data_IF_143704961199
#
_entry.id   IF_143704961199
#
_cell.length_a   1.000
_cell.length_b   1.000
_cell.length_c   1.000
_cell.angle_alpha   90.00
_cell.angle_beta   90.00
_cell.angle_gamma   90.00
#
_symmetry.space_group_name_H-M   'P 1'
#
loop_
_entity.id
_entity.type
_entity.pdbx_description
1 polymer ?
#
# COMPACT_ATOMS: atom_id res chain seq x y z
N UNK A 1 -16.62 18.31 16.93
CA UNK A 1 -15.87 18.16 16.42
C UNK A 1 -14.80 17.07 15.14
N UNK A 2 -14.05 17.64 14.53
CA UNK A 2 -14.03 17.19 13.81
C UNK A 2 -13.29 15.72 13.62
N UNK A 3 -13.66 14.62 13.04
CA UNK A 3 -13.50 12.82 13.12
C UNK A 3 -12.30 13.13 12.62
N UNK A 4 -11.22 12.26 13.06
CA UNK A 4 -9.90 12.24 12.20
C UNK A 4 -9.35 10.63 12.16
N UNK A 5 -9.08 10.30 10.97
CA UNK A 5 -8.33 8.93 10.81
C UNK A 5 -6.89 9.23 10.45
N UNK A 6 -6.39 8.19 10.92
CA UNK A 6 -4.85 8.02 11.22
C UNK A 6 -4.80 7.06 9.87
N UNK A 7 -3.87 8.17 9.08
CA UNK A 7 -3.52 6.52 7.51
C UNK A 7 -2.28 6.48 7.65
N UNK A 8 -1.93 4.82 7.83
CA UNK A 8 -0.24 4.44 7.63
C UNK A 8 -0.51 3.89 6.31
N UNK A 9 1.15 4.42 5.65
CA UNK A 9 1.03 4.11 4.28
C UNK A 9 2.69 3.92 3.98
N UNK A 10 2.96 3.41 2.53
CA UNK A 10 4.25 2.98 1.83
C UNK A 10 4.17 3.14 0.66
N UNK A 11 4.59 3.83 -0.18
CA UNK A 11 4.77 4.15 -1.67
C UNK A 11 5.16 3.00 -2.50
N UNK A 12 6.13 1.57 -1.82
CA UNK A 12 6.46 0.75 -2.50
C UNK A 12 5.33 -0.33 -2.25
N UNK A 13 3.93 -0.34 -2.03
CA UNK A 13 2.95 -0.80 -2.10
C UNK A 13 2.36 -0.99 -3.23
N UNK A 14 1.49 -1.65 -4.23
CA UNK A 14 0.76 -0.99 -5.06
C UNK A 14 -0.97 -0.80 -4.20
N UNK A 15 -1.15 -1.60 -2.93
CA UNK A 15 -2.78 -1.46 -2.83
C UNK A 15 -2.58 0.15 -1.70
N UNK A 16 -1.49 0.41 -1.62
CA UNK A 16 -1.45 1.71 -0.80
C UNK A 16 -2.11 2.73 -1.80
N UNK A 17 -1.47 3.05 -3.05
CA UNK A 17 -2.19 3.44 -4.23
C UNK A 17 -3.99 3.62 -4.58
N UNK A 18 -4.09 2.11 -4.35
CA UNK A 18 -5.66 2.07 -4.31
C UNK A 18 -5.77 2.92 -3.04
N UNK A 19 -5.74 2.22 -1.92
CA UNK A 19 -6.28 3.15 -0.79
C UNK A 19 -5.93 4.52 -0.95
N UNK A 20 -5.33 5.20 -1.69
CA UNK A 20 -5.78 6.97 -1.68
C UNK A 20 -6.41 7.09 -2.66
N UNK A 21 -7.02 6.61 -3.46
CA UNK A 21 -7.88 6.91 -4.28
C UNK A 21 -9.33 6.76 -3.74
N UNK A 22 -9.18 5.85 -2.54
CA UNK A 22 -10.82 4.94 -2.27
C UNK A 22 -10.93 5.89 -0.30
N UNK A 23 -9.62 6.39 0.19
CA UNK A 23 -9.70 7.21 1.37
C UNK A 23 -10.53 8.50 1.50
N UNK A 24 -9.69 9.43 0.06
CA UNK A 24 -10.38 10.71 -0.10
C UNK A 24 -11.46 10.79 -0.43
N UNK A 25 -12.59 10.55 -0.94
CA UNK A 25 -13.85 10.53 -1.01
C UNK A 25 -14.89 9.86 0.65
N UNK A 26 -14.43 9.47 0.94
CA UNK A 26 -14.58 8.09 2.31
C UNK A 26 -14.83 9.62 3.26
N UNK A 27 -13.27 10.19 3.57
CA UNK A 27 -13.17 11.20 5.05
C UNK A 27 -14.10 12.57 4.30
N UNK A 28 -14.59 13.05 2.82
CA UNK A 28 -15.16 13.85 2.91
C UNK A 28 -16.43 13.87 3.00
N UNK A 29 -16.77 12.81 2.94
CA UNK A 29 -18.68 12.18 3.18
C UNK A 29 -18.75 12.20 4.69
N UNK A 30 -17.60 11.60 5.32
CA UNK A 30 -17.48 11.66 6.97
C UNK A 30 -17.24 12.86 7.89
N UNK A 31 -17.12 13.40 6.67
CA UNK A 31 -16.11 15.60 7.52
C UNK A 31 -15.50 15.36 8.33
N UNK A 32 -14.39 14.09 8.08
CA UNK A 32 -13.14 13.71 9.16
C UNK A 32 -12.01 14.29 8.18
N UNK A 33 -10.77 14.49 9.03
CA UNK A 33 -9.59 14.81 8.49
C UNK A 33 -8.84 13.63 8.73
N UNK A 34 -7.87 13.49 7.62
CA UNK A 34 -6.95 12.22 7.56
C UNK A 34 -5.35 13.03 8.14
N UNK A 35 -4.62 12.06 8.67
CA UNK A 35 -3.75 12.54 9.35
C UNK A 35 -2.94 11.48 9.04
N UNK A 36 -1.85 11.98 8.06
CA UNK A 36 -0.87 11.19 7.16
C UNK A 36 0.67 10.73 8.06
N UNK A 37 0.68 9.18 8.06
CA UNK A 37 2.08 8.41 9.05
C UNK A 37 2.61 7.48 8.18
N UNK A 38 3.22 8.05 7.24
CA UNK A 38 4.44 7.67 6.69
C UNK A 38 5.10 6.29 7.54
N UNK A 39 5.23 5.10 6.50
CA UNK A 39 5.23 3.72 7.85
C UNK A 39 6.55 3.54 6.55
N UNK A 40 7.57 2.54 7.42
CA UNK A 40 8.23 1.66 6.18
C UNK A 40 7.90 0.42 6.48
N UNK A 41 7.09 -0.39 5.75
CA UNK A 41 6.78 -1.78 5.62
C UNK A 41 7.52 -2.69 5.84
N UNK A 42 8.61 -2.63 5.28
CA UNK A 42 9.79 -3.58 5.48
C UNK A 42 10.30 -3.47 6.51
N UNK A 43 10.44 -2.50 7.73
CA UNK A 43 10.73 -2.55 9.20
C UNK A 43 9.16 -3.37 10.48
N UNK A 44 8.45 -2.71 9.58
CA UNK A 44 7.11 -3.46 10.31
C UNK A 44 7.15 -4.98 9.98
N UNK A 45 7.54 -5.56 8.54
CA UNK A 45 7.49 -7.17 8.54
C UNK A 45 8.91 -7.55 9.41
N UNK A 46 10.11 -6.85 9.33
CA UNK A 46 11.09 -7.48 10.27
C UNK A 46 10.40 -7.79 11.83
N UNK A 47 9.82 -6.45 12.26
CA UNK A 47 9.60 -6.50 13.39
C UNK A 47 8.24 -7.35 14.02
N UNK A 48 7.44 -7.82 13.53
CA UNK A 48 5.99 -8.50 13.54
C UNK A 48 6.25 -9.38 12.99
N UNK A 49 6.47 -10.25 11.61
CA UNK A 49 6.10 -10.97 10.67
C UNK A 49 7.18 -11.32 9.88
N UNK A 50 8.54 -12.34 10.10
CA UNK A 50 9.13 -12.81 9.77
C UNK A 50 8.80 -14.27 8.47
N UNK A 51 7.43 -14.45 8.75
CA UNK A 51 6.88 -15.29 7.54
C UNK A 51 6.72 -14.63 6.41
N UNK A 52 6.82 -13.34 6.43
CA UNK A 52 6.88 -12.44 4.76
C UNK A 52 8.06 -13.11 4.31
N UNK A 53 9.41 -13.22 4.97
CA UNK A 53 10.27 -13.25 4.40
C UNK A 53 10.11 -14.87 3.95
N UNK A 54 10.07 -15.56 4.80
CA UNK A 54 9.83 -17.31 4.35
C UNK A 54 9.04 -17.61 2.64
N UNK A 55 8.12 -16.31 2.84
CA UNK A 55 6.83 -16.59 1.61
C UNK A 55 7.83 -15.58 0.77
N UNK A 56 8.48 -15.22 0.79
CA UNK A 56 9.29 -14.37 -0.51
C UNK A 56 10.71 -15.51 -0.65
N UNK A 57 11.14 -15.99 0.13
CA UNK A 57 12.13 -17.65 -0.12
C UNK A 57 11.66 -18.57 -1.36
N UNK A 58 9.87 -19.74 -0.84
CA UNK A 58 9.48 -19.87 -1.47
C UNK A 58 8.06 -19.61 -1.63
N UNK A 59 7.73 -18.95 -2.71
CA UNK A 59 6.47 -18.38 -3.34
C UNK A 59 5.63 -19.27 -3.84
N UNK A 60 3.95 -19.47 -3.05
CA UNK A 60 2.80 -20.15 -3.15
C UNK A 60 2.82 -19.72 -5.27
N UNK A 61 2.56 -20.19 -6.26
CA UNK A 61 2.16 -19.83 -7.41
C UNK A 61 0.54 -19.59 -7.68
N UNK A 62 0.16 -20.29 -6.65
CA UNK A 62 -1.47 -19.99 -6.79
C UNK A 62 -2.03 -18.31 -5.96
N UNK A 63 -1.01 -18.44 -5.17
CA UNK A 63 -2.04 -17.01 -4.14
C UNK A 63 -0.87 -16.13 -4.98
N UNK A 64 0.22 -15.70 -5.78
CA UNK A 64 0.33 -14.98 -6.44
C UNK A 64 0.21 -14.70 -7.40
N UNK A 65 -0.60 -15.41 -8.39
CA UNK A 65 -1.92 -15.62 -9.23
C UNK A 65 -2.66 -14.55 -9.54
N UNK A 66 -3.84 -15.60 -7.44
CA UNK A 66 -4.55 -14.41 -7.32
C UNK A 66 -4.81 -13.08 -7.14
N UNK A 67 -3.26 -12.40 -6.64
CA UNK A 67 -2.90 -11.49 -5.85
C UNK A 67 -2.64 -10.83 -7.10
N UNK A 68 -2.37 -11.26 -8.54
CA UNK A 68 -2.34 -10.67 -9.74
C UNK A 68 -3.48 -9.80 -10.57
N UNK A 69 -4.38 -10.57 -10.24
CA UNK A 69 -5.75 -10.94 -10.46
C UNK A 69 -6.95 -9.60 -9.99
N UNK A 70 -6.36 -9.88 -8.49
CA UNK A 70 -7.02 -9.47 -7.06
C UNK A 70 -6.35 -7.64 -7.96
N UNK A 71 -5.59 -7.46 -7.78
CA UNK A 71 -5.07 -6.05 -7.97
C UNK A 71 -5.37 -5.30 -9.40
N UNK A 72 -5.63 -6.24 -10.48
CA UNK A 72 -6.11 -6.05 -11.76
C UNK A 72 -7.50 -5.74 -11.39
N UNK A 73 -8.66 -6.44 -11.33
CA UNK A 73 -9.92 -5.98 -10.83
C UNK A 73 -10.30 -4.92 -9.58
N UNK A 74 -9.25 -4.69 -8.87
CA UNK A 74 -9.68 -3.26 -8.12
C UNK A 74 -8.95 -1.66 -8.83
N UNK A 75 -7.61 -2.49 -9.61
CA UNK A 75 -7.38 -1.14 -10.68
C UNK A 75 -8.60 -0.72 -12.04
N UNK A 76 -9.21 -1.96 -12.65
CA UNK A 76 -10.51 -1.64 -12.96
C UNK A 76 -11.81 -0.87 -12.88
N UNK A 77 -12.26 -1.60 -11.23
CA UNK A 77 -12.88 -0.73 -10.50
C UNK A 77 -12.93 0.51 -9.81
N UNK A 78 -11.50 0.79 -9.72
CA UNK A 78 -11.32 2.32 -10.01
C UNK A 78 -10.79 3.27 -10.72
N UNK A 79 -10.98 2.83 -11.96
CA UNK A 79 -10.49 3.29 -13.36
C UNK A 79 -9.01 3.14 -13.57
N UNK A 80 -8.11 3.00 -12.28
CA UNK A 80 -6.84 3.01 -12.50
C UNK A 80 -5.80 2.33 -12.99
N UNK A 81 -4.89 2.90 -13.53
CA UNK A 81 -3.93 1.65 -14.36
C UNK A 81 -2.55 1.44 -13.90
N UNK A 82 -2.29 0.59 -13.33
CA UNK A 82 -1.72 -0.15 -12.24
C UNK A 82 -0.61 -1.33 -12.95
N UNK A 83 1.02 -0.81 -12.80
CA UNK A 83 1.87 -1.86 -13.83
C UNK A 83 2.87 -2.63 -12.82
N UNK A 84 2.31 -3.57 -12.72
CA UNK A 84 2.74 -5.06 -11.90
C UNK A 84 3.56 -6.18 -12.62
N UNK A 85 5.48 -6.30 -12.40
CA UNK A 85 5.53 -5.94 -11.63
C UNK A 85 6.53 -4.77 -11.87
N UNK A 86 6.42 -3.88 -10.91
CA UNK A 86 7.11 -2.29 -11.54
C UNK A 86 8.64 -2.48 -11.79
N UNK A 87 8.73 -2.14 -12.57
CA UNK A 87 10.08 -1.87 -13.77
C UNK A 87 11.14 -1.86 -12.80
N UNK A 88 11.33 -1.36 -11.40
CA UNK A 88 12.21 -1.32 -10.39
C UNK A 88 11.90 -1.85 -9.49
N UNK A 89 12.49 -3.09 -8.90
CA UNK A 89 11.98 -4.39 -8.08
C UNK A 89 13.29 -4.58 -7.57
N UNK A 90 13.22 -4.08 -5.85
CA UNK A 90 12.41 -3.89 -5.11
C UNK A 90 12.43 -2.62 -5.30
N UNK A 91 11.45 -1.98 -4.53
CA UNK A 91 11.10 -0.64 -5.16
C UNK A 91 11.67 0.06 -3.55
N UNK A 92 12.35 0.45 -3.64
CA UNK A 92 13.23 1.48 -2.26
C UNK A 92 12.58 2.77 -1.83
N UNK A 93 11.54 2.67 -0.84
CA UNK A 93 10.77 3.47 -0.65
C UNK A 93 12.01 4.47 0.45
N UNK A 94 12.41 4.13 1.04
CA UNK A 94 12.84 4.75 2.18
C UNK A 94 13.09 6.36 1.84
N UNK A 95 13.81 6.85 1.25
CA UNK A 95 13.48 8.43 0.73
C UNK A 95 12.81 8.86 0.76
N UNK A 96 11.58 8.25 -0.60
CA UNK A 96 9.95 8.92 -0.68
C UNK A 96 9.55 9.09 0.90
N UNK A 97 9.72 7.86 1.79
CA UNK A 97 8.60 8.00 2.81
C UNK A 97 9.34 8.85 4.34
N UNK A 98 10.66 8.90 3.83
CA UNK A 98 11.38 10.14 4.60
C UNK A 98 11.03 11.42 3.96
N UNK A 99 10.60 11.60 2.69
CA UNK A 99 9.90 13.17 2.42
C UNK A 99 8.53 13.68 2.68
N UNK A 100 7.94 12.58 2.66
CA UNK A 100 6.39 12.52 3.28
C UNK A 100 6.57 12.96 4.90
N UNK A 101 7.26 12.63 5.91
CA UNK A 101 7.34 12.76 7.38
C UNK A 101 7.35 14.24 7.36
N UNK A 102 7.71 15.60 6.48
CA UNK A 102 8.14 16.59 6.16
C UNK A 102 6.36 17.65 5.75
#
# INVERSE_FOLDING_TARGET
MARRLDFYFDCSSPWTYLAFHAVQPLVAELGADIVWKPILVGGVFNAVNRTVYDNRAAPNSLKAAYMLKDLADWARLYDLKIVFPPKVFPVNSVKCMRGACH
#
